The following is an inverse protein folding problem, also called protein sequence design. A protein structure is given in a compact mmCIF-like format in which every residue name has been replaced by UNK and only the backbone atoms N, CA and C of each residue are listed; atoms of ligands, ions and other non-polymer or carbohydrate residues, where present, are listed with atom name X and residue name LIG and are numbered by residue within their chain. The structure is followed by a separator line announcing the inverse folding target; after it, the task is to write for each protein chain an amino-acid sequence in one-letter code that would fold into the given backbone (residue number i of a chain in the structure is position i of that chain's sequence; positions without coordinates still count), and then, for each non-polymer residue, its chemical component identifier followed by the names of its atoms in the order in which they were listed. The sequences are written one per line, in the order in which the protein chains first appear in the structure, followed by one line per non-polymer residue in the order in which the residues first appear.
data_IF_067156415792
#
_entry.id   IF_067156415792
#
_cell.length_a   1.000
_cell.length_b   1.000
_cell.length_c   1.000
_cell.angle_alpha   90.00
_cell.angle_beta   90.00
_cell.angle_gamma   90.00
#
_symmetry.space_group_name_H-M   'P 1'
#
loop_
_entity.id
_entity.type
_entity.pdbx_description
1 polymer ?
#
# COMPACT_ATOMS: atom_id res chain seq x y z
N UNK A 1 -14.37 -11.10 0.80
CA UNK A 1 -13.79 -12.22 -0.26
C UNK A 1 -11.81 -11.62 -0.27
N UNK A 2 -10.96 -12.63 -0.34
CA UNK A 2 -9.61 -12.62 0.10
C UNK A 2 -8.58 -13.27 -1.30
N UNK A 3 -7.96 -12.43 -1.82
CA UNK A 3 -6.82 -12.63 -2.40
C UNK A 3 -5.68 -12.95 -1.95
N UNK A 4 -5.05 -13.93 -1.36
CA UNK A 4 -3.46 -13.65 -0.69
C UNK A 4 -2.37 -13.77 -1.73
N UNK A 5 -1.58 -12.80 -1.45
CA UNK A 5 -0.15 -12.26 -2.24
C UNK A 5 0.84 -13.00 -2.02
N UNK A 6 0.81 -13.08 -1.11
CA UNK A 6 2.13 -14.23 0.09
C UNK A 6 1.63 -14.69 1.44
N UNK A 7 2.99 -15.22 1.90
CA UNK A 7 2.14 -15.97 3.10
C UNK A 7 3.74 -15.11 4.16
N UNK A 8 3.20 -14.87 5.45
CA UNK A 8 4.29 -14.85 6.41
C UNK A 8 4.58 -15.28 7.33
N UNK A 9 5.54 -15.58 7.92
CA UNK A 9 6.01 -16.05 9.17
C UNK A 9 6.45 -14.96 9.84
N UNK A 10 5.73 -14.56 10.74
CA UNK A 10 5.76 -12.98 11.96
C UNK A 10 4.76 -13.39 12.90
N UNK A 11 5.84 -12.69 13.97
CA UNK A 11 5.11 -12.35 15.52
C UNK A 11 5.48 -10.85 15.50
N UNK A 12 5.56 -10.82 17.17
CA UNK A 12 5.55 -9.67 17.55
C UNK A 12 7.39 -8.73 17.96
N UNK A 13 8.17 -9.80 17.40
CA UNK A 13 9.41 -9.38 17.53
C UNK A 13 10.10 -9.32 15.88
N UNK A 14 9.06 -9.81 14.91
CA UNK A 14 9.92 -9.68 13.49
C UNK A 14 8.86 -10.30 12.15
N UNK A 15 10.15 -10.25 10.93
CA UNK A 15 9.57 -11.12 10.14
C UNK A 15 10.24 -12.27 10.09
N UNK A 16 9.98 -14.09 9.94
CA UNK A 16 10.97 -14.69 9.94
C UNK A 16 11.20 -15.11 8.48
N UNK A 17 10.22 -14.70 7.67
CA UNK A 17 10.06 -15.63 6.14
C UNK A 17 8.77 -14.86 5.74
N UNK A 18 8.82 -14.60 4.12
CA UNK A 18 7.75 -14.06 3.43
C UNK A 18 7.69 -14.77 1.91
N UNK A 19 6.65 -15.80 1.91
CA UNK A 19 6.70 -16.86 0.84
C UNK A 19 5.51 -16.08 -0.18
N UNK A 20 5.97 -15.53 -1.32
CA UNK A 20 5.54 -15.21 -2.35
C UNK A 20 4.54 -16.39 -3.53
N UNK A 21 3.17 -16.36 -3.42
CA UNK A 21 2.51 -17.11 -4.27
C UNK A 21 2.51 -16.71 -5.54
N UNK A 22 2.37 -17.45 -6.58
CA UNK A 22 2.85 -17.58 -7.92
C UNK A 22 1.58 -16.75 -8.76
N UNK A 23 1.94 -15.71 -9.36
CA UNK A 23 1.89 -14.35 -10.27
C UNK A 23 -0.10 -15.52 -10.52
N UNK A 24 0.11 -16.15 -11.09
CA UNK A 24 -0.75 -17.06 -11.84
C UNK A 24 -2.21 -17.25 -10.69
N UNK A 25 -1.64 -17.83 -9.40
CA UNK A 25 -2.59 -18.14 -8.56
C UNK A 25 -2.85 -17.17 -8.56
N UNK A 26 -2.25 -15.91 -7.85
CA UNK A 26 -2.98 -14.68 -7.82
C UNK A 26 -3.85 -13.93 -8.49
N UNK A 27 -3.79 -13.76 -9.60
CA UNK A 27 -4.78 -13.24 -10.80
C UNK A 27 -5.93 -14.22 -10.85
N UNK A 28 -5.74 -15.54 -10.86
CA UNK A 28 -6.89 -17.01 -10.47
C UNK A 28 -7.63 -16.10 -9.50
N UNK A 29 -6.59 -16.00 -8.44
CA UNK A 29 -7.59 -16.07 -6.73
C UNK A 29 -8.82 -14.80 -7.40
N UNK A 30 -8.29 -13.37 -7.75
CA UNK A 30 -8.83 -12.15 -8.37
C UNK A 30 -9.99 -11.87 -8.96
N UNK A 31 -10.00 -12.83 -10.04
CA UNK A 31 -10.63 -12.85 -11.24
C UNK A 31 -11.81 -13.84 -10.75
N UNK A 32 -11.79 -15.08 -9.88
CA UNK A 32 -12.93 -15.95 -9.17
C UNK A 32 -13.69 -15.30 -8.21
N UNK A 33 -12.83 -14.13 -7.66
CA UNK A 33 -13.79 -13.39 -6.39
C UNK A 33 -14.26 -12.37 -7.45
N UNK A 34 -14.03 -11.69 -8.60
CA UNK A 34 -14.71 -10.32 -9.64
C UNK A 34 -15.93 -11.34 -10.12
N UNK A 35 -15.35 -12.49 -11.24
CA UNK A 35 -16.93 -13.27 -11.82
C UNK A 35 -17.41 -13.51 -11.05
N UNK A 36 -17.35 -13.72 -10.00
CA UNK A 36 -18.43 -15.29 -8.96
C UNK A 36 -19.44 -13.58 -8.53
N UNK A 37 -19.02 -12.93 -7.37
CA UNK A 37 -19.85 -12.46 -6.24
C UNK A 37 -19.60 -10.90 -6.95
N UNK A 38 -18.82 -10.49 -7.40
CA UNK A 38 -18.33 -8.72 -7.89
C UNK A 38 -18.21 -8.03 -6.60
N UNK A 39 -17.72 -7.41 -6.54
CA UNK A 39 -17.39 -5.97 -5.56
C UNK A 39 -17.72 -4.73 -5.54
N UNK A 40 -17.84 -3.89 -3.93
CA UNK A 40 -18.09 -2.48 -4.33
C UNK A 40 -16.99 -1.95 -4.29
N UNK A 41 -15.97 -2.16 -3.39
CA UNK A 41 -14.45 -1.98 -3.04
C UNK A 41 -13.50 -3.02 -2.72
N UNK A 42 -12.44 -2.62 -3.13
CA UNK A 42 -10.98 -3.46 -2.51
C UNK A 42 -10.38 -2.57 -2.20
N UNK A 43 -9.90 -3.48 -0.98
CA UNK A 43 -8.58 -2.90 -0.36
C UNK A 43 -7.03 -3.78 -0.72
N UNK A 44 -6.03 -2.90 -0.60
CA UNK A 44 -4.96 -3.70 -1.23
C UNK A 44 -4.00 -3.37 -0.03
N UNK A 45 -3.26 -4.47 0.11
CA UNK A 45 -2.12 -4.18 1.25
C UNK A 45 -0.97 -4.49 1.01
N UNK A 46 -0.16 -5.67 1.66
CA UNK A 46 1.02 -5.68 0.96
C UNK A 46 1.24 -6.47 -0.57
N UNK A 47 1.68 -6.08 -1.54
CA UNK A 47 1.98 -6.81 -2.56
C UNK A 47 4.41 -6.56 -2.63
N UNK A 48 4.68 -7.75 -2.81
CA UNK A 48 6.14 -7.63 -2.00
C UNK A 48 7.29 -7.02 -3.77
N UNK A 49 6.77 -7.78 -4.57
CA UNK A 49 7.39 -7.35 -6.13
C UNK A 49 7.06 -6.83 -7.16
N UNK A 50 7.61 -6.69 -8.06
CA UNK A 50 6.82 -5.56 -9.59
C UNK A 50 6.03 -6.63 -9.93
N UNK A 51 6.73 -7.83 -10.34
CA UNK A 51 5.94 -8.81 -11.10
C UNK A 51 3.87 -8.64 -10.29
N UNK A 52 4.43 -9.05 -8.65
CA UNK A 52 2.82 -9.27 -8.23
C UNK A 52 2.05 -7.30 -8.31
N UNK A 53 2.44 -6.59 -8.30
CA UNK A 53 1.93 -5.24 -8.20
C UNK A 53 1.62 -4.92 -10.08
N UNK A 54 2.63 -5.37 -10.76
CA UNK A 54 1.80 -4.97 -12.73
C UNK A 54 0.63 -6.68 -12.38
N UNK A 55 0.86 -8.01 -11.92
CA UNK A 55 -0.33 -8.64 -11.92
C UNK A 55 -1.64 -7.97 -11.20
N UNK A 56 -1.59 -7.38 -10.59
CA UNK A 56 -2.74 -7.02 -9.71
C UNK A 56 -3.62 -5.74 -10.40
N UNK A 57 -2.53 -5.20 -10.86
CA UNK A 57 -3.39 -3.76 -11.40
C UNK A 57 -3.37 -3.90 -12.76
N UNK A 58 -3.01 -4.89 -13.83
CA UNK A 58 -3.52 -5.44 -14.79
C UNK A 58 -4.98 -5.74 -14.73
N UNK A 59 -5.05 -7.03 -13.65
CA UNK A 59 -6.62 -7.20 -13.35
C UNK A 59 -7.35 -6.76 -13.22
N UNK A 60 -6.91 -5.88 -11.87
CA UNK A 60 -8.43 -4.53 -11.66
C UNK A 60 -8.73 -3.83 -12.45
N UNK A 61 -7.78 -3.53 -13.35
CA UNK A 61 -8.04 -2.57 -14.78
C UNK A 61 -9.19 -3.03 -15.77
N UNK A 62 -9.54 -4.80 -15.33
CA UNK A 62 -9.99 -5.55 -16.60
C UNK A 62 -11.44 -5.06 -15.92
N UNK A 63 -11.80 -4.70 -14.48
CA UNK A 63 -13.38 -4.61 -14.06
C UNK A 63 -13.66 -2.90 -14.12
N UNK A 64 -14.93 -2.77 -13.79
CA UNK A 64 -15.43 -1.15 -13.23
C UNK A 64 -15.46 -1.43 -11.81
N UNK A 65 -14.54 -1.50 -11.12
CA UNK A 65 -14.08 -1.02 -9.61
C UNK A 65 -13.92 0.50 -9.43
N UNK A 66 -15.03 1.04 -8.60
CA UNK A 66 -15.27 2.46 -8.23
C UNK A 66 -14.14 2.47 -7.25
N UNK A 67 -14.05 1.47 -5.86
CA UNK A 67 -13.25 2.16 -4.67
C UNK A 67 -11.93 1.50 -4.97
N UNK A 68 -11.10 1.73 -5.02
CA UNK A 68 -9.48 1.22 -4.59
C UNK A 68 -9.24 1.67 -3.69
N UNK A 69 -8.64 1.68 -2.56
CA UNK A 69 -7.97 1.49 -1.20
C UNK A 69 -6.51 0.90 -1.35
N UNK A 70 -5.49 1.30 -1.17
CA UNK A 70 -4.32 0.88 -1.56
C UNK A 70 -3.66 1.55 0.09
N UNK A 71 -3.38 0.81 1.21
CA UNK A 71 -2.37 0.28 2.00
C UNK A 71 -1.02 0.19 1.48
N UNK A 72 0.02 0.94 1.05
CA UNK A 72 1.37 1.04 0.72
C UNK A 72 2.42 0.51 1.50
N UNK A 73 2.18 -1.03 2.29
CA UNK A 73 2.50 -1.82 3.15
C UNK A 73 4.05 -2.01 2.82
N UNK A 74 5.04 -0.98 2.73
CA UNK A 74 6.64 -1.47 2.61
C UNK A 74 7.26 -1.61 3.72
N UNK A 75 7.21 -1.65 5.04
CA UNK A 75 8.05 -1.46 6.03
C UNK A 75 7.14 -2.26 6.91
N UNK A 76 7.20 -3.01 7.79
CA UNK A 76 7.13 -4.63 8.94
C UNK A 76 7.12 -3.04 10.16
N UNK A 77 6.13 -3.45 11.19
CA UNK A 77 6.56 -2.62 12.16
C UNK A 77 7.61 -2.93 13.06
N UNK A 78 8.61 -3.91 12.90
CA UNK A 78 9.55 -4.34 13.27
C UNK A 78 10.57 -3.50 12.95
N UNK A 79 10.47 -2.89 11.30
CA UNK A 79 11.32 -2.41 10.41
C UNK A 79 11.87 -2.59 9.22
N UNK A 80 11.59 -3.99 9.45
CA UNK A 80 12.19 -4.78 8.07
C UNK A 80 11.57 -4.21 6.81
N UNK A 81 11.64 -4.22 6.11
CA UNK A 81 11.46 -3.74 4.16
C UNK A 81 10.73 -4.82 3.92
N UNK A 82 9.67 -4.79 3.40
CA UNK A 82 8.34 -5.91 3.08
C UNK A 82 8.46 -5.99 1.49
N UNK A 83 9.08 -5.00 0.87
CA UNK A 83 9.02 -4.77 -0.34
C UNK A 83 10.51 -4.44 -0.98
N UNK A 84 10.39 -4.51 -2.72
CA UNK A 84 11.17 -4.46 -3.02
C UNK A 84 11.64 -3.29 -3.18
N UNK A 85 12.88 -2.81 -3.12
CA UNK A 85 12.98 -1.00 -3.91
C UNK A 85 12.55 -0.37 -4.76
N UNK A 86 12.69 -1.44 -6.33
CA UNK A 86 11.96 -1.39 -7.69
C UNK A 86 10.82 -1.55 -7.79
N UNK A 87 9.87 -1.89 -6.96
CA UNK A 87 8.32 -2.66 -6.92
C UNK A 87 7.43 -1.09 -6.26
N UNK A 88 8.28 0.04 -5.45
CA UNK A 88 7.62 1.21 -5.20
C UNK A 88 7.54 2.45 -5.91
N UNK A 89 8.75 1.81 -7.19
CA UNK A 89 8.13 3.28 -8.39
C UNK A 89 7.14 2.61 -9.10
N UNK A 90 7.24 1.24 -9.71
CA UNK A 90 6.16 0.56 -10.53
C UNK A 90 4.75 0.51 -9.53
N UNK A 91 4.86 0.75 -7.97
CA UNK A 91 3.16 1.43 -7.03
C UNK A 91 3.22 2.48 -7.68
N UNK A 92 4.14 3.25 -7.67
CA UNK A 92 3.67 5.04 -8.03
C UNK A 92 3.13 4.98 -9.50
N UNK A 93 3.85 4.63 -10.12
CA UNK A 93 3.64 4.46 -11.60
C UNK A 93 2.04 4.00 -12.08
N UNK A 94 1.92 2.72 -11.88
CA UNK A 94 0.54 1.68 -12.26
C UNK A 94 -0.04 1.49 -11.13
N UNK A 95 0.05 1.32 -10.30
CA UNK A 95 -1.18 1.11 -9.43
C UNK A 95 -2.10 2.65 -8.72
N UNK A 96 -0.99 3.42 -8.02
CA UNK A 96 -1.73 4.51 -7.38
C UNK A 96 -2.60 5.30 -7.96
N UNK A 97 -2.32 5.23 -9.88
CA UNK A 97 -3.09 5.76 -10.51
C UNK A 97 -4.66 5.45 -10.53
N UNK A 98 -5.07 4.44 -10.20
CA UNK A 98 -5.92 3.40 -10.04
C UNK A 98 -6.67 3.75 -8.93
N UNK A 99 -6.13 4.14 -7.68
CA UNK A 99 -6.79 4.22 -6.34
C UNK A 99 -6.94 5.35 -5.94
N UNK A 100 -8.80 5.39 -5.44
CA UNK A 100 -9.25 6.15 -4.61
C UNK A 100 -8.45 6.95 -4.15
N UNK A 101 -7.68 6.60 -2.87
CA UNK A 101 -7.63 6.64 -1.95
C UNK A 101 -6.05 5.85 -1.51
N UNK A 102 -4.85 6.43 -1.36
CA UNK A 102 -3.50 5.73 -0.36
C UNK A 102 -3.81 6.06 0.91
N UNK A 103 -3.33 5.08 1.64
CA UNK A 103 -3.09 5.22 3.26
C UNK A 103 -1.84 4.75 3.98
N UNK A 104 -1.03 5.76 3.70
CA UNK A 104 0.51 5.67 4.09
C UNK A 104 0.65 6.14 5.77
N UNK A 105 1.43 4.98 6.32
CA UNK A 105 1.61 5.26 7.25
C UNK A 105 3.18 6.68 6.89
N UNK A 106 3.35 7.03 8.68
CA UNK A 106 4.52 8.00 8.65
C UNK A 106 6.00 7.29 7.77
N UNK A 107 6.31 6.40 8.25
CA UNK A 107 7.69 6.27 7.28
C UNK A 107 7.48 5.04 5.87
N UNK A 108 6.08 5.19 5.36
CA UNK A 108 5.72 5.21 3.97
C UNK A 108 5.86 6.53 3.23
N UNK A 109 4.96 7.66 4.10
CA UNK A 109 5.18 9.05 3.72
C UNK A 109 6.40 9.41 3.83
N UNK A 110 7.77 9.11 4.71
CA UNK A 110 8.69 9.34 4.75
C UNK A 110 9.65 8.81 2.96
N UNK A 111 9.09 7.48 3.12
CA UNK A 111 9.53 6.75 1.63
C UNK A 111 8.98 7.59 0.03
N UNK A 112 8.24 7.82 0.40
CA UNK A 112 7.01 8.46 -0.74
C UNK A 112 7.15 9.82 -1.23
N UNK A 113 7.65 10.70 -0.44
CA UNK A 113 7.73 11.77 0.21
C UNK A 113 9.10 12.36 -0.29
N UNK A 114 10.67 11.67 0.33
CA UNK A 114 11.62 11.73 0.44
C UNK A 114 12.48 12.45 1.07
N UNK A 115 11.00 12.88 2.35
CA UNK A 115 11.57 13.64 3.33
C UNK A 115 11.76 13.10 4.81
N UNK A 116 12.41 13.27 5.83
CA UNK A 116 12.14 12.95 7.06
C UNK A 116 10.32 14.12 7.64
N UNK A 117 10.08 12.91 8.81
CA UNK A 117 8.93 13.34 9.29
C UNK A 117 8.70 13.29 10.98
N UNK A 118 9.54 14.35 11.47
CA UNK A 118 9.32 14.51 13.18
C UNK A 118 8.56 15.77 13.55
N UNK A 119 7.83 16.25 12.68
CA UNK A 119 6.79 17.10 13.46
C UNK A 119 5.58 17.18 12.71
N UNK A 120 4.61 17.72 12.92
CA UNK A 120 2.93 18.31 11.93
C UNK A 120 3.10 19.14 10.41
N UNK A 121 4.56 19.92 11.20
CA UNK A 121 4.92 21.06 9.94
C UNK A 121 5.42 20.11 9.15
N UNK A 122 6.66 19.14 9.61
CA UNK A 122 7.29 18.35 7.98
C UNK A 122 6.39 17.50 7.39
N UNK A 123 5.26 17.03 8.31
CA UNK A 123 4.25 16.09 7.41
C UNK A 123 3.60 16.92 6.57
N UNK A 124 2.75 18.41 6.91
CA UNK A 124 2.33 19.42 5.64
C UNK A 124 3.01 19.47 4.73
N UNK A 125 4.52 20.02 4.91
CA UNK A 125 5.66 20.03 4.46
C UNK A 125 5.74 18.61 3.19
N UNK A 126 5.45 17.45 3.68
CA UNK A 126 5.20 16.52 2.50
C UNK A 126 4.55 16.76 1.56
N UNK A 127 3.21 17.33 1.78
CA UNK A 127 1.97 16.93 0.87
C UNK A 127 2.19 17.19 -0.55
N UNK A 128 2.79 18.52 -1.14
CA UNK A 128 3.22 18.22 -2.31
C UNK A 128 3.99 17.15 -3.22
N UNK A 129 4.91 16.66 -2.56
CA UNK A 129 5.33 15.42 -3.09
C UNK A 129 4.45 14.01 -3.06
N UNK A 130 3.75 14.40 -2.19
CA UNK A 130 2.62 13.02 -1.90
C UNK A 130 1.82 13.27 -3.02
N UNK A 131 1.27 14.40 -3.35
CA UNK A 131 0.39 14.87 -4.72
C UNK A 131 1.01 14.12 -5.86
N UNK A 132 1.80 14.62 -6.18
CA UNK A 132 2.98 14.17 -7.48
C UNK A 132 3.33 12.67 -7.79
N UNK A 133 2.66 11.51 -6.93
CA UNK A 133 2.63 10.30 -7.30
C UNK A 133 1.98 9.37 -7.67
N UNK A 134 0.71 9.93 -8.12
CA UNK A 134 -0.03 9.49 -9.20
C UNK A 134 -1.91 9.32 -8.14
N UNK A 135 -1.08 9.32 -6.85
CA UNK A 135 -2.64 8.99 -5.98
C UNK A 135 -4.07 10.25 -6.16
N UNK A 136 -5.15 9.98 -6.41
CA UNK A 136 -5.99 11.09 -6.51
C UNK A 136 -6.39 11.89 -4.74
N UNK A 137 -5.99 10.70 -3.72
CA UNK A 137 -6.19 11.00 -2.45
C UNK A 137 -5.43 10.52 -1.37
N UNK A 138 -4.86 10.85 -0.55
CA UNK A 138 -4.01 10.71 0.49
C UNK A 138 -4.71 10.79 1.56
N UNK A 139 -5.01 9.83 2.99
CA UNK A 139 -5.19 9.50 3.88
C UNK A 139 -3.60 9.27 4.81
N UNK A 140 -3.25 10.51 5.37
CA UNK A 140 -1.85 9.85 6.16
C UNK A 140 -2.30 9.42 7.60
N UNK A 141 -1.92 8.31 8.05
CA UNK A 141 -1.59 7.81 8.98
C UNK A 141 -0.65 8.14 10.36
N UNK A 142 -0.50 9.17 10.75
CA UNK A 142 -0.07 9.83 11.43
C UNK A 142 0.12 9.86 12.81
N UNK A 143 -0.48 8.37 13.54
CA UNK A 143 -0.59 8.42 14.88
C UNK A 143 0.53 8.08 15.94
N UNK A 144 1.55 8.10 14.81
CA UNK A 144 3.30 7.89 15.92
C UNK A 144 3.73 9.53 16.29
N UNK A 145 3.54 10.52 15.59
CA UNK A 145 4.19 11.79 15.79
C UNK A 145 2.98 12.74 17.54
N UNK A 146 4.54 12.67 18.30
CA UNK A 146 3.84 13.07 19.28
C UNK A 146 3.50 14.47 19.09
N UNK A 147 2.34 14.56 19.77
CA UNK A 147 1.41 15.57 20.03
C UNK A 147 1.54 16.39 20.99
N UNK A 148 1.73 17.58 21.13
CA UNK A 148 2.13 18.65 22.04
C UNK A 148 0.97 18.62 23.41
N UNK A 149 -0.03 18.41 22.46
CA UNK A 149 -1.26 18.94 22.94
C UNK A 149 -2.22 17.33 23.29
N UNK A 150 -1.48 16.44 23.68
CA UNK A 150 -2.24 15.16 23.57
C UNK A 150 -3.59 14.40 22.46
N UNK A 151 -3.90 15.32 20.73
CA UNK A 151 -4.65 15.49 19.73
C UNK A 151 -4.09 14.25 18.87
N UNK A 152 -4.45 13.23 18.91
CA UNK A 152 -4.24 11.95 17.86
C UNK A 152 -4.55 13.28 16.61
N UNK A 153 -3.89 12.87 15.64
CA UNK A 153 -4.50 13.38 13.87
C UNK A 153 -3.90 12.08 13.25
N UNK A 154 -5.26 11.62 12.82
CA UNK A 154 -5.73 10.76 11.99
C UNK A 154 -6.25 11.21 10.88
#
# INVERSE_FOLDING_TARGET
MTAITAVTAQNTLGVRAIEPLPVNVIEAQIRACLNDIGVDAVKIGMLHSVEVIQAVTRVLADYPIKHIVVDPVMVATSGDLLVQQEAIAVMQKELFPLATVITPNLYEIEILSGKKIRSQEDLYLSIPALKNIGARNVLLKAGHLECRDNRCFN
#
